data_IF_112013366060
#
_entry.id   IF_112013366060
#
_cell.length_a   1.000
_cell.length_b   1.000
_cell.length_c   1.000
_cell.angle_alpha   90.00
_cell.angle_beta   90.00
_cell.angle_gamma   90.00
#
_symmetry.space_group_name_H-M   'P 1'
#
loop_
_entity.id
_entity.type
_entity.pdbx_description
1 polymer ?
#
# COMPACT_ATOMS: atom_id res chain seq x y z
N UNK A 1 -12.34 -7.92 -27.18
CA UNK A 1 -13.53 -9.11 -27.18
C UNK A 1 -12.86 -10.56 -27.83
N UNK A 2 -11.52 -10.61 -27.13
CA UNK A 2 -10.93 -11.86 -28.14
C UNK A 2 -10.92 -13.35 -27.24
N UNK A 3 -11.06 -13.97 -27.42
CA UNK A 3 -11.14 -15.68 -26.92
C UNK A 3 -9.66 -15.73 -26.11
N UNK A 4 -9.33 -15.73 -24.93
CA UNK A 4 -8.28 -15.56 -24.47
C UNK A 4 -7.75 -17.39 -23.32
N UNK A 5 -6.96 -18.13 -24.35
CA UNK A 5 -6.97 -19.00 -23.67
C UNK A 5 -5.38 -19.30 -23.11
N UNK A 6 -5.15 -19.55 -22.00
CA UNK A 6 -3.81 -19.49 -20.89
C UNK A 6 -3.31 -21.20 -21.26
N UNK A 7 -2.48 -21.36 -21.94
CA UNK A 7 -1.88 -22.51 -22.21
C UNK A 7 -0.76 -22.96 -20.87
N UNK A 8 -0.59 -23.94 -20.22
CA UNK A 8 1.00 -24.03 -19.95
C UNK A 8 1.45 -22.90 -18.84
N UNK A 9 -0.03 -22.75 -18.05
CA UNK A 9 0.45 -21.90 -16.93
C UNK A 9 0.72 -22.61 -15.71
N UNK A 10 1.73 -21.97 -15.21
CA UNK A 10 2.26 -22.53 -13.94
C UNK A 10 0.59 -23.37 -12.32
N UNK A 11 0.87 -24.14 -11.86
CA UNK A 11 -0.16 -24.83 -11.27
C UNK A 11 -0.77 -23.97 -10.24
N UNK A 12 0.67 -23.75 -9.36
CA UNK A 12 0.17 -22.82 -8.36
C UNK A 12 -0.10 -21.47 -8.52
N UNK A 13 -0.03 -20.60 -9.89
CA UNK A 13 -0.17 -19.72 -10.27
C UNK A 13 -1.96 -19.70 -10.97
N UNK A 14 -2.43 -20.99 -11.62
CA UNK A 14 -3.42 -21.46 -11.45
C UNK A 14 -4.43 -20.97 -10.35
N UNK A 15 -4.52 -21.75 -9.25
CA UNK A 15 -4.88 -22.36 -8.07
C UNK A 15 -4.83 -20.76 -7.56
N UNK A 16 -4.11 -20.20 -7.16
CA UNK A 16 -4.02 -18.60 -6.83
C UNK A 16 -5.44 -17.76 -7.91
N UNK A 17 -5.23 -17.87 -9.23
CA UNK A 17 -6.30 -17.14 -9.80
C UNK A 17 -7.79 -17.87 -9.34
N UNK A 18 -7.51 -19.34 -8.68
CA UNK A 18 -8.77 -19.85 -9.02
C UNK A 18 -9.67 -19.23 -7.50
N UNK A 19 -8.59 -19.27 -6.71
CA UNK A 19 -9.04 -18.49 -4.90
C UNK A 19 -9.53 -17.07 -5.14
N UNK A 20 -8.98 -16.16 -5.82
CA UNK A 20 -9.05 -15.28 -5.94
C UNK A 20 -10.73 -14.62 -6.48
N UNK A 21 -10.76 -15.62 -8.21
CA UNK A 21 -12.26 -15.63 -8.18
C UNK A 21 -13.37 -15.87 -7.35
N UNK A 22 -12.92 -17.18 -6.73
CA UNK A 22 -13.82 -17.66 -5.32
C UNK A 22 -13.92 -16.66 -4.12
N UNK A 23 -13.07 -16.00 -4.06
CA UNK A 23 -13.34 -14.77 -3.17
C UNK A 23 -13.97 -13.73 -3.41
N UNK A 24 -13.65 -13.46 -4.66
CA UNK A 24 -14.87 -12.17 -5.32
C UNK A 24 -16.07 -12.36 -5.98
N UNK A 25 -16.37 -13.85 -6.01
CA UNK A 25 -17.28 -14.60 -6.54
C UNK A 25 -17.68 -13.95 -7.92
N UNK A 26 -16.39 -14.06 -8.79
CA UNK A 26 -16.13 -13.81 -10.05
C UNK A 26 -15.61 -15.25 -10.69
N UNK A 27 -16.72 -15.16 -11.71
CA UNK A 27 -16.22 -15.98 -13.41
C UNK A 27 -14.55 -15.71 -13.76
N UNK A 28 -13.58 -16.61 -13.82
CA UNK A 28 -12.72 -17.28 -14.37
C UNK A 28 -12.33 -16.16 -15.44
N UNK A 29 -13.54 -16.04 -16.70
CA UNK A 29 -12.61 -14.78 -17.79
C UNK A 29 -12.58 -13.20 -16.96
N UNK A 30 -13.60 -12.61 -16.15
CA UNK A 30 -13.67 -11.29 -15.26
C UNK A 30 -12.46 -11.39 -14.75
N UNK A 31 -12.18 -12.85 -13.79
CA UNK A 31 -10.90 -12.54 -13.20
C UNK A 31 -9.79 -11.84 -14.29
N UNK A 32 -9.69 -12.58 -14.75
CA UNK A 32 -8.24 -12.69 -15.73
C UNK A 32 -7.84 -11.62 -16.88
N UNK A 33 -9.66 -11.11 -17.39
CA UNK A 33 -9.57 -9.26 -17.26
C UNK A 33 -9.09 -8.70 -16.61
N UNK A 34 -9.27 -8.61 -15.29
CA UNK A 34 -8.98 -7.83 -14.53
C UNK A 34 -7.56 -7.73 -13.70
N UNK A 35 -7.44 -9.13 -13.83
CA UNK A 35 -5.63 -9.42 -13.73
C UNK A 35 -5.04 -8.86 -14.30
N UNK A 36 -5.16 -9.16 -16.15
CA UNK A 36 -4.61 -8.70 -17.06
C UNK A 36 -4.24 -7.34 -17.07
N UNK A 37 -5.52 -6.74 -16.72
CA UNK A 37 -5.75 -4.86 -16.90
C UNK A 37 -4.85 -4.45 -15.67
N UNK A 38 -5.01 -5.12 -14.65
CA UNK A 38 -4.20 -4.26 -13.45
C UNK A 38 -2.79 -4.71 -13.67
N UNK A 39 -2.25 -5.74 -14.14
CA UNK A 39 -0.73 -6.40 -14.11
C UNK A 39 -0.27 -5.67 -15.40
N UNK A 40 -1.07 -5.17 -16.33
CA UNK A 40 -0.59 -4.03 -17.28
C UNK A 40 -0.77 -3.06 -16.75
N UNK A 41 -1.58 -2.32 -16.26
CA UNK A 41 -1.16 -1.01 -15.40
C UNK A 41 0.09 -0.79 -14.60
N UNK A 42 0.29 -2.19 -13.96
CA UNK A 42 1.59 -2.33 -12.72
C UNK A 42 2.55 -2.23 -13.43
N UNK A 43 2.87 -3.23 -14.83
CA UNK A 43 4.12 -2.89 -15.71
C UNK A 43 4.36 -1.20 -16.08
N UNK A 44 2.91 -0.82 -16.62
CA UNK A 44 3.13 0.52 -17.19
C UNK A 44 3.42 1.56 -16.05
N UNK A 45 3.20 1.18 -14.77
CA UNK A 45 3.65 2.40 -13.58
C UNK A 45 5.04 2.43 -13.43
N UNK A 46 6.11 1.75 -13.98
CA UNK A 46 7.50 1.51 -13.83
C UNK A 46 7.60 2.41 -15.11
N UNK A 47 7.42 2.73 -16.03
CA UNK A 47 7.83 3.22 -17.34
C UNK A 47 7.88 4.72 -17.21
N UNK A 48 6.86 5.08 -17.16
CA UNK A 48 6.67 7.08 -16.73
C UNK A 48 6.56 7.30 -15.05
N UNK A 49 7.86 6.69 -14.72
CA UNK A 49 8.06 7.75 -13.15
C UNK A 49 8.61 8.69 -13.68
N UNK A 50 8.44 10.00 -14.18
CA UNK A 50 8.31 10.92 -14.12
C UNK A 50 7.69 11.84 -13.64
N UNK A 51 8.11 12.61 -13.00
CA UNK A 51 7.71 13.90 -12.46
C UNK A 51 7.26 14.91 -13.72
N UNK A 52 5.79 14.93 -13.49
CA UNK A 52 5.38 16.00 -14.33
C UNK A 52 6.21 17.59 -13.72
N UNK A 53 6.12 18.56 -14.77
CA UNK A 53 6.71 19.61 -14.53
C UNK A 53 6.56 20.55 -12.74
N UNK A 54 5.15 20.28 -12.98
CA UNK A 54 4.50 20.65 -11.37
C UNK A 54 4.88 20.12 -10.14
N UNK A 55 4.56 18.64 -10.53
CA UNK A 55 4.63 18.01 -9.53
C UNK A 55 6.26 17.55 -9.42
N UNK A 56 7.23 17.69 -9.83
CA UNK A 56 8.87 18.14 -10.11
C UNK A 56 8.89 19.47 -9.26
N UNK A 57 8.39 20.78 -9.32
CA UNK A 57 8.59 22.10 -9.17
C UNK A 57 8.11 21.85 -7.39
N UNK A 58 6.66 20.78 -7.10
CA UNK A 58 6.01 21.16 -6.01
C UNK A 58 6.77 19.94 -5.12
N UNK A 59 7.63 19.04 -5.63
CA UNK A 59 8.72 18.28 -4.60
C UNK A 59 9.67 18.94 -4.50
N UNK A 60 10.05 20.03 -5.40
CA UNK A 60 11.66 20.45 -5.21
C UNK A 60 11.18 21.88 -3.88
N UNK A 61 10.36 22.47 -3.80
CA UNK A 61 9.47 22.94 -3.17
C UNK A 61 9.26 22.77 -1.88
N UNK A 62 8.69 21.46 -1.96
CA UNK A 62 8.81 20.75 -0.73
C UNK A 62 9.96 20.16 0.10
N UNK A 63 11.25 20.02 -0.72
CA UNK A 63 12.66 19.92 -0.22
C UNK A 63 13.14 21.04 0.38
N UNK A 64 13.36 22.17 -0.47
CA UNK A 64 14.07 23.27 -0.24
C UNK A 64 13.17 23.68 0.92
N UNK A 65 11.63 23.28 1.39
CA UNK A 65 10.97 23.92 3.11
C UNK A 65 11.62 23.18 4.56
N UNK A 66 11.64 21.95 3.68
CA UNK A 66 12.41 20.98 4.83
C UNK A 66 13.97 21.55 5.07
N UNK A 67 14.95 21.36 4.09
CA UNK A 67 16.35 21.91 4.49
C UNK A 67 16.28 23.28 5.50
N UNK A 68 15.08 24.26 5.20
CA UNK A 68 15.26 25.31 6.30
C UNK A 68 14.63 24.90 7.79
N UNK A 69 14.31 23.99 7.86
CA UNK A 69 14.00 23.14 9.28
C UNK A 69 14.87 23.59 10.13
N UNK A 70 14.74 23.92 11.17
CA UNK A 70 16.04 24.03 11.87
C UNK A 70 16.38 22.48 12.43
N UNK A 71 17.12 21.87 12.44
CA UNK A 71 17.47 20.36 13.37
C UNK A 71 17.03 20.90 15.13
N UNK A 72 15.88 20.69 15.04
CA UNK A 72 15.20 20.33 16.27
C UNK A 72 15.18 19.45 16.60
N UNK A 73 16.05 18.66 18.06
CA UNK A 73 16.47 17.46 18.56
C UNK A 73 14.65 16.75 18.31
N UNK A 74 14.20 17.26 18.36
CA UNK A 74 12.18 17.19 18.50
C UNK A 74 12.02 16.41 17.21
N UNK A 75 12.31 16.63 15.94
CA UNK A 75 12.36 15.72 14.72
C UNK A 75 12.58 14.65 14.44
N UNK A 76 13.40 14.21 14.76
CA UNK A 76 14.25 12.98 15.34
C UNK A 76 13.60 12.19 16.08
N UNK A 77 13.49 12.61 16.73
CA UNK A 77 12.20 12.20 18.15
C UNK A 77 10.89 11.55 17.51
N UNK A 78 10.63 11.52 16.70
CA UNK A 78 8.86 11.21 16.34
C UNK A 78 9.34 9.91 15.64
N UNK A 79 8.61 9.00 16.43
CA UNK A 79 8.41 7.44 16.96
C UNK A 79 9.58 7.03 18.06
N UNK A 80 10.47 7.68 18.59
CA UNK A 80 11.04 7.53 19.37
C UNK A 80 11.19 7.36 20.83
N UNK A 81 9.27 7.95 20.96
CA UNK A 81 8.73 7.58 22.31
C UNK A 81 8.91 6.62 23.06
N UNK A 82 9.31 6.81 24.18
CA UNK A 82 8.97 5.04 25.37
C UNK A 82 7.30 4.62 25.00
N UNK A 83 7.72 3.31 24.31
CA UNK A 83 6.11 2.79 24.30
C UNK A 83 5.30 2.85 25.17
N UNK A 84 3.95 3.17 24.74
CA UNK A 84 2.94 3.80 25.46
C UNK A 84 2.44 2.55 26.77
N UNK A 85 2.33 3.02 27.86
CA UNK A 85 2.28 2.53 28.94
C UNK A 85 1.32 1.28 28.24
N UNK A 86 1.38 -0.57 28.89
CA UNK A 86 0.27 -1.31 28.28
C UNK A 86 -1.33 -0.82 28.84
N UNK A 87 -2.31 -0.82 27.61
CA UNK A 87 -3.49 -0.25 28.10
C UNK A 87 -4.19 -0.93 28.97
N UNK A 88 -4.16 -0.07 30.37
CA UNK A 88 -5.09 -0.05 31.89
C UNK A 88 -6.29 -0.53 31.15
N UNK A 89 -7.00 -2.05 31.49
CA UNK A 89 -8.51 -1.74 31.42
C UNK A 89 -9.14 -0.83 32.26
N UNK A 90 -10.36 -0.57 31.61
CA UNK A 90 -10.77 1.03 32.31
C UNK A 90 -11.30 0.59 33.53
N UNK A 91 -11.69 -0.97 34.10
CA UNK A 91 -11.90 -0.89 35.51
C UNK A 91 -10.92 -1.06 36.47
N UNK A 92 -9.62 -1.45 35.67
CA UNK A 92 -8.44 -1.24 36.91
C UNK A 92 -8.26 0.26 37.56
N UNK A 93 -8.90 1.44 36.91
CA UNK A 93 -8.66 2.24 37.19
C UNK A 93 -9.61 2.99 38.40
N UNK A 94 -10.02 2.07 38.73
CA UNK A 94 -11.74 2.29 39.71
C UNK A 94 -11.20 1.22 40.95
N UNK A 95 -10.36 0.43 41.46
CA UNK A 95 -9.68 -0.35 42.54
C UNK A 95 -8.81 0.28 43.45
N UNK A 96 -7.97 1.53 42.64
CA UNK A 96 -7.57 2.21 43.99
C UNK A 96 -7.85 3.21 44.86
N UNK A 97 -9.32 3.34 44.46
CA UNK A 97 -10.66 4.55 45.18
C UNK A 97 -11.15 3.48 46.58
N UNK A 98 -10.65 2.30 46.77
CA UNK A 98 -11.41 1.94 48.15
C UNK A 98 -10.56 1.01 48.93
#
# INVERSE_FOLDING_TARGET
MTDLVLRDIDPEMADRIKRLADARGWNMHVTLENLLQRGLQACEAGLEVHLDDRESTALEQAIAALEGVPRDEGFGLIGRAPPAPAPTHILDRWVEEI
#
